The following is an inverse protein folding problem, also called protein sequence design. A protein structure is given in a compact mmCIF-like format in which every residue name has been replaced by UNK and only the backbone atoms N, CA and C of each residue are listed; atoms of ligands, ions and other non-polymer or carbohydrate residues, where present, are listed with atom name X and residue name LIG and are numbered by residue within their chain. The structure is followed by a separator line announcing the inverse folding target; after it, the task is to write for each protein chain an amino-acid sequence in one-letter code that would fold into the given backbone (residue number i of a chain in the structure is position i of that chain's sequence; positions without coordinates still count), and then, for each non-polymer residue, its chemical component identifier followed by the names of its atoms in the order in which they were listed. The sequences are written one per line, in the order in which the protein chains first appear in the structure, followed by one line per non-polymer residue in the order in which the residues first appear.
data_IF_518534445009
#
_entry.id   IF_518534445009
#
_cell.length_a   1.000
_cell.length_b   1.000
_cell.length_c   1.000
_cell.angle_alpha   90.00
_cell.angle_beta   90.00
_cell.angle_gamma   90.00
#
_symmetry.space_group_name_H-M   'P 1'
#
loop_
_entity.id
_entity.type
_entity.pdbx_description
1 polymer ?
#
# COMPACT_ATOMS: atom_id res chain seq x y z
N UNK A 1 -16.62 12.80 -11.07
CA UNK A 1 -16.64 12.80 -9.97
C UNK A 1 -15.16 13.52 -9.10
N UNK A 2 -15.07 13.84 -8.00
CA UNK A 2 -13.40 14.33 -6.87
C UNK A 2 -13.35 13.33 -6.18
N UNK A 3 -12.22 12.20 -6.72
CA UNK A 3 -11.67 11.86 -5.82
C UNK A 3 -10.50 11.80 -4.64
N UNK A 4 -10.31 11.77 -3.96
CA UNK A 4 -8.96 12.04 -2.94
C UNK A 4 -8.33 10.90 -2.19
N UNK A 5 -7.22 10.83 -2.75
CA UNK A 5 -6.83 9.32 -2.60
C UNK A 5 -5.33 9.46 -1.30
N UNK A 6 -5.34 8.62 -0.31
CA UNK A 6 -4.20 8.87 0.80
C UNK A 6 -3.72 7.49 0.62
N UNK A 7 -1.83 7.19 0.16
CA UNK A 7 -1.11 6.08 0.42
C UNK A 7 -0.20 6.48 1.15
N UNK A 8 0.38 6.17 1.78
CA UNK A 8 1.58 5.98 3.25
C UNK A 8 3.17 5.34 2.26
N UNK A 9 3.13 4.62 1.15
CA UNK A 9 4.48 4.00 0.67
C UNK A 9 4.08 3.71 -0.79
N UNK A 10 5.30 3.21 -1.30
CA UNK A 10 5.52 2.60 -2.69
C UNK A 10 4.49 1.28 -2.78
N UNK A 11 3.76 0.29 -2.33
CA UNK A 11 3.11 -0.94 -2.45
C UNK A 11 1.48 0.45 -2.92
N UNK A 12 1.29 1.31 -1.51
CA UNK A 12 -0.49 1.71 -1.86
C UNK A 12 -0.08 2.27 -3.26
N UNK A 13 1.18 3.56 -3.51
CA UNK A 13 0.92 3.94 -4.67
C UNK A 13 1.02 3.21 -5.97
N UNK A 14 1.47 1.87 -6.05
CA UNK A 14 1.47 1.07 -6.95
C UNK A 14 0.04 0.77 -7.08
N UNK A 15 -0.62 0.43 -5.98
CA UNK A 15 -2.27 0.05 -5.98
C UNK A 15 -2.82 0.83 -6.69
N UNK A 16 -2.70 2.03 -5.61
CA UNK A 16 -3.54 3.09 -6.13
C UNK A 16 -3.68 3.89 -7.59
N UNK A 17 -2.32 3.74 -7.71
CA UNK A 17 -2.34 4.19 -9.75
C UNK A 17 -3.39 3.35 -10.33
N UNK A 18 -3.06 2.41 -10.29
CA UNK A 18 -4.08 1.10 -10.95
C UNK A 18 -5.72 1.49 -10.61
N UNK A 19 -6.12 1.57 -9.44
CA UNK A 19 -7.45 1.99 -8.99
C UNK A 19 -7.95 3.43 -9.59
N UNK A 20 -7.19 4.17 -9.94
CA UNK A 20 -7.11 6.01 -10.76
C UNK A 20 -7.27 5.43 -11.98
N UNK A 21 -6.32 4.48 -12.49
CA UNK A 21 -7.01 4.00 -14.10
C UNK A 21 -7.66 3.51 -14.29
N UNK A 22 -8.71 2.34 -13.18
CA UNK A 22 -9.74 2.03 -13.47
C UNK A 22 -10.86 2.74 -13.24
N UNK A 23 -10.96 3.86 -12.57
CA UNK A 23 -11.64 5.04 -12.29
C UNK A 23 -11.71 5.87 -13.36
N UNK A 24 -10.99 5.64 -13.97
CA UNK A 24 -10.77 6.91 -15.45
C UNK A 24 -11.30 6.39 -16.29
N UNK A 25 -11.34 4.92 -16.59
CA UNK A 25 -12.12 4.25 -17.74
C UNK A 25 -13.47 4.20 -17.38
N UNK A 26 -13.85 4.42 -15.95
CA UNK A 26 -15.53 4.05 -15.54
C UNK A 26 -16.12 5.89 -15.55
N UNK A 27 -15.41 6.68 -15.14
CA UNK A 27 -15.68 7.83 -15.11
C UNK A 27 -14.24 9.29 -15.86
N UNK A 28 -15.09 9.37 -16.71
CA UNK A 28 -14.23 9.84 -17.99
C UNK A 28 -14.01 11.79 -17.63
N UNK A 29 -14.84 12.23 -16.82
CA UNK A 29 -14.78 13.33 -15.95
C UNK A 29 -14.24 13.00 -14.12
N UNK A 30 -13.29 11.89 -14.34
CA UNK A 30 -12.78 12.00 -12.85
C UNK A 30 -11.79 12.90 -12.90
N UNK A 31 -11.49 13.69 -11.32
CA UNK A 31 -10.46 14.62 -10.93
C UNK A 31 -10.09 13.79 -9.93
N UNK A 32 -8.73 13.78 -9.79
CA UNK A 32 -7.72 13.01 -8.56
C UNK A 32 -7.26 14.32 -7.80
N UNK A 33 -7.01 14.21 -6.78
CA UNK A 33 -6.25 15.36 -5.60
C UNK A 33 -5.62 13.82 -4.66
N UNK A 34 -4.45 13.87 -4.57
CA UNK A 34 -3.62 12.47 -3.73
C UNK A 34 -2.57 13.07 -2.45
N UNK A 35 -1.97 12.00 -1.65
CA UNK A 35 -1.26 11.76 -0.71
C UNK A 35 -0.76 10.72 -1.77
N UNK A 36 0.69 10.85 -2.17
CA UNK A 36 0.90 9.29 -3.01
C UNK A 36 2.40 9.65 -3.54
N UNK A 37 2.70 9.27 -4.55
CA UNK A 37 3.84 8.74 -5.50
C UNK A 37 3.56 8.93 -6.72
N UNK A 38 4.98 8.32 -7.28
CA UNK A 38 5.17 8.71 -8.89
C UNK A 38 4.69 8.31 -9.57
N UNK A 39 4.05 6.73 -9.30
CA UNK A 39 2.74 6.18 -10.36
C UNK A 39 1.49 6.67 -10.49
N UNK A 40 1.18 7.33 -9.46
CA UNK A 40 0.05 7.87 -9.41
C UNK A 40 0.15 9.55 -9.88
N UNK A 41 1.04 9.66 -10.17
CA UNK A 41 0.84 11.45 -10.41
C UNK A 41 1.11 10.78 -12.23
N UNK A 42 1.75 9.72 -12.78
CA UNK A 42 1.80 9.53 -14.24
C UNK A 42 -0.10 9.01 -14.63
N UNK A 43 -0.75 8.87 -13.64
CA UNK A 43 -2.11 8.83 -13.87
C UNK A 43 -3.19 9.75 -14.19
N UNK A 44 -1.89 11.19 -13.92
CA UNK A 44 -2.56 12.49 -13.46
C UNK A 44 -3.67 12.87 -12.34
N UNK A 45 -3.99 14.34 -12.03
CA UNK A 45 -4.52 14.71 -10.96
C UNK A 45 -3.07 15.70 -10.26
N UNK A 46 -3.47 16.36 -9.09
CA UNK A 46 -2.71 16.97 -8.16
C UNK A 46 -2.35 16.45 -7.20
N UNK A 47 -0.79 16.07 -6.88
CA UNK A 47 -0.35 15.52 -6.18
C UNK A 47 0.21 16.34 -4.71
N UNK A 48 -0.53 16.66 -3.76
CA UNK A 48 -0.20 17.30 -2.58
C UNK A 48 0.96 17.29 -1.72
N UNK A 49 1.45 15.85 -1.24
CA UNK A 49 2.32 15.08 -0.62
C UNK A 49 2.95 13.94 -1.21
N UNK A 50 3.78 14.10 -1.54
CA UNK A 50 4.75 12.40 -1.74
C UNK A 50 4.68 11.67 -0.43
N UNK A 51 4.20 10.02 -0.66
CA UNK A 51 4.42 9.38 0.24
C UNK A 51 5.50 9.41 1.02
N UNK A 52 6.84 9.63 0.21
CA UNK A 52 8.19 9.64 1.19
C UNK A 52 8.27 10.68 1.86
N UNK A 53 7.44 11.53 1.90
CA UNK A 53 7.13 12.51 3.26
C UNK A 53 6.34 11.94 4.35
N UNK A 54 5.58 11.00 4.28
CA UNK A 54 5.22 10.72 5.00
C UNK A 54 5.42 8.96 5.94
N UNK A 55 6.53 8.52 5.50
CA UNK A 55 6.89 7.12 5.57
C UNK A 55 7.89 7.10 6.99
N UNK A 56 7.77 7.71 8.00
CA UNK A 56 8.50 7.23 9.17
C UNK A 56 8.20 6.13 9.54
N UNK A 57 9.38 5.31 9.79
CA UNK A 57 9.01 3.81 9.88
C UNK A 57 10.23 3.55 11.10
N UNK A 58 9.53 2.66 12.47
CA UNK A 58 10.38 2.54 13.62
C UNK A 58 10.23 3.64 14.67
N UNK A 59 10.56 3.25 15.93
CA UNK A 59 10.26 3.85 17.47
C UNK A 59 10.97 5.12 17.09
N UNK A 60 12.22 5.03 16.86
CA UNK A 60 13.02 6.27 17.09
C UNK A 60 12.80 7.44 15.84
N UNK A 61 12.87 7.03 14.23
CA UNK A 61 12.65 7.74 13.86
C UNK A 61 11.28 8.76 13.89
N UNK A 62 9.89 7.74 13.96
CA UNK A 62 8.70 8.40 14.61
C UNK A 62 9.01 9.64 15.36
N UNK A 63 9.44 9.44 16.91
CA UNK A 63 10.00 10.08 17.64
C UNK A 63 10.47 11.69 17.42
N UNK A 64 11.22 11.33 15.92
CA UNK A 64 12.37 12.77 15.98
C UNK A 64 11.45 13.08 14.72
N UNK A 65 10.52 12.64 14.18
CA UNK A 65 9.46 13.23 12.90
C UNK A 65 8.65 13.61 13.97
N UNK A 66 7.78 13.52 14.61
CA UNK A 66 6.52 13.90 14.97
C UNK A 66 5.61 15.14 14.70
N UNK A 67 6.45 16.22 14.78
CA UNK A 67 6.37 17.63 14.12
C UNK A 67 6.45 17.31 12.79
N UNK A 68 6.43 16.58 11.91
CA UNK A 68 6.19 16.84 10.25
C UNK A 68 5.03 15.77 9.83
N UNK A 69 5.00 14.71 10.96
CA UNK A 69 3.74 13.78 11.23
C UNK A 69 2.46 14.49 11.28
N UNK A 70 2.61 15.34 11.85
CA UNK A 70 1.01 16.32 12.21
C UNK A 70 0.86 17.46 11.42
N UNK A 71 2.07 18.14 10.67
CA UNK A 71 2.08 18.76 9.82
C UNK A 71 1.39 18.60 8.80
N UNK A 72 1.64 17.21 8.49
CA UNK A 72 1.19 16.78 7.12
C UNK A 72 -0.11 16.37 7.76
N UNK A 73 -0.83 15.58 8.59
CA UNK A 73 -2.38 14.77 9.13
C UNK A 73 -2.75 16.84 8.91
N UNK A 74 -2.44 17.91 9.47
CA UNK A 74 -3.29 19.02 9.29
C UNK A 74 -3.32 19.23 7.48
N UNK A 75 -2.38 19.36 7.27
CA UNK A 75 -2.47 19.78 5.71
C UNK A 75 -3.51 18.84 5.01
N UNK A 76 -3.17 17.48 5.30
CA UNK A 76 -4.09 16.81 4.96
C UNK A 76 -5.93 17.15 4.86
N UNK A 77 -5.95 17.12 6.58
CA UNK A 77 -7.25 17.89 6.86
C UNK A 77 -7.68 18.74 5.82
N UNK A 78 -7.12 20.02 5.73
CA UNK A 78 -7.24 21.29 5.10
C UNK A 78 -7.64 21.09 3.92
N UNK A 79 -6.88 20.26 3.27
CA UNK A 79 -7.14 20.21 1.86
C UNK A 79 -8.47 19.72 1.07
N UNK A 80 -8.49 18.25 2.07
CA UNK A 80 -9.67 17.56 1.87
C UNK A 80 -10.71 18.77 2.31
N UNK A 81 -11.05 19.20 3.42
CA UNK A 81 -12.17 20.81 2.91
C UNK A 81 -12.10 21.28 2.25
N UNK A 82 -10.77 21.71 1.87
CA UNK A 82 -10.94 23.25 0.69
C UNK A 82 -11.46 22.75 -0.39
N UNK A 83 -10.84 21.54 -0.83
CA UNK A 83 -11.62 20.75 -2.54
C UNK A 83 -11.94 20.28 -2.57
N UNK A 84 -13.24 19.85 -1.21
CA UNK A 84 -14.61 19.43 -1.36
C UNK A 84 -14.96 17.67 -2.37
N UNK A 85 -14.32 16.66 -2.05
CA UNK A 85 -13.72 15.44 -2.72
C UNK A 85 -15.32 15.40 -2.61
N UNK A 86 -15.89 14.43 -3.68
CA UNK A 86 -17.35 13.31 -3.48
C UNK A 86 -17.04 12.48 -2.97
N UNK A 87 -15.33 11.59 -3.15
CA UNK A 87 -15.20 10.53 -1.81
C UNK A 87 -13.73 10.48 -1.56
N UNK A 88 -13.84 10.39 -0.13
CA UNK A 88 -11.90 10.07 -0.05
C UNK A 88 -11.83 8.27 0.64
N UNK A 89 -10.56 7.98 -0.41
CA UNK A 89 -10.56 7.27 -0.73
C UNK A 89 -8.88 6.72 -0.06
N UNK A 90 -8.91 5.70 1.24
CA UNK A 90 -7.93 5.49 1.94
C UNK A 90 -6.98 4.17 1.52
N UNK A 91 -5.86 4.27 1.52
CA UNK A 91 -5.28 2.69 0.67
C UNK A 91 -4.10 2.20 1.98
N UNK A 92 -4.82 1.17 2.64
CA UNK A 92 -3.62 1.00 3.45
C UNK A 92 -3.07 1.68 4.50
N UNK A 93 -2.06 1.75 4.81
CA UNK A 93 -1.35 2.66 6.21
C UNK A 93 -2.43 3.22 7.26
N UNK A 94 -2.77 2.15 7.99
CA UNK A 94 -4.21 2.62 8.71
C UNK A 94 -3.28 3.35 9.71
N UNK A 95 -2.10 3.10 10.38
CA UNK A 95 -2.11 4.65 11.86
C UNK A 95 -1.99 5.97 11.34
N UNK A 96 -2.17 6.50 9.92
CA UNK A 96 -2.64 7.86 9.63
C UNK A 96 -3.95 7.62 9.13
N UNK A 97 -4.07 6.96 8.02
CA UNK A 97 -5.62 6.70 7.46
C UNK A 97 -6.98 6.66 8.16
N UNK A 98 -6.68 6.08 9.38
CA UNK A 98 -7.83 5.88 9.89
C UNK A 98 -7.65 6.88 11.22
N UNK A 99 -6.90 8.38 11.48
CA UNK A 99 -7.48 9.44 11.98
C UNK A 99 -8.13 10.59 11.31
N UNK A 100 -7.51 10.36 10.05
CA UNK A 100 -8.07 10.87 8.65
C UNK A 100 -9.17 10.54 8.19
N UNK A 101 -9.49 9.29 8.53
CA UNK A 101 -11.28 9.12 8.62
C UNK A 101 -11.83 9.45 9.46
N UNK A 102 -11.75 9.59 11.17
CA UNK A 102 -12.22 10.37 11.92
C UNK A 102 -12.40 11.40 11.60
N UNK A 103 -11.51 12.47 11.14
CA UNK A 103 -11.33 13.88 11.13
C UNK A 103 -12.27 14.08 10.18
N UNK A 104 -12.20 13.33 8.73
CA UNK A 104 -13.38 13.71 7.70
C UNK A 104 -14.95 13.01 7.86
N UNK A 105 -15.57 12.07 8.88
CA UNK A 105 -16.39 11.24 9.27
C UNK A 105 -16.60 12.68 10.00
N UNK A 106 -16.43 13.22 10.63
CA UNK A 106 -16.58 13.83 12.06
C UNK A 106 -17.05 15.26 11.97
N UNK A 107 -16.32 16.05 10.84
CA UNK A 107 -16.55 17.11 10.28
C UNK A 107 -17.09 17.54 8.73
N UNK A 108 -17.11 16.65 8.05
CA UNK A 108 -17.74 16.67 6.84
C UNK A 108 -18.73 15.28 6.41
N UNK A 109 -19.85 15.42 5.53
CA UNK A 109 -20.67 14.41 5.06
C UNK A 109 -20.03 13.54 3.60
N UNK A 110 -18.22 14.10 3.76
CA UNK A 110 -17.66 13.08 2.36
C UNK A 110 -17.45 11.48 2.84
N UNK A 111 -18.15 10.48 1.79
CA UNK A 111 -17.81 9.46 2.68
C UNK A 111 -16.71 8.98 2.34
N UNK A 112 -16.02 8.21 3.29
CA UNK A 112 -14.54 7.63 3.51
C UNK A 112 -15.12 6.24 3.15
N UNK A 113 -14.37 5.56 1.91
CA UNK A 113 -13.97 4.39 1.39
C UNK A 113 -12.35 3.79 1.92
N UNK A 114 -12.03 2.70 2.10
CA UNK A 114 -11.03 1.90 2.46
C UNK A 114 -10.64 0.67 1.72
N UNK A 115 -9.91 1.21 0.49
CA UNK A 115 -9.37 0.58 -0.47
C UNK A 115 -7.57 -0.39 0.46
N UNK A 116 -7.76 -1.94 0.44
CA UNK A 116 -6.84 -2.56 0.87
C UNK A 116 -7.00 -2.66 2.88
N UNK A 117 -7.96 -3.17 3.37
CA UNK A 117 -7.84 -3.31 4.42
C UNK A 117 -7.11 -3.49 5.33
N UNK A 118 -6.98 -2.55 6.22
CA UNK A 118 -6.13 -3.02 7.47
C UNK A 118 -6.00 -4.29 7.86
N UNK A 119 -4.71 -5.11 8.27
CA UNK A 119 -4.20 -6.32 9.09
C UNK A 119 -4.84 -6.75 10.26
N UNK A 120 -5.88 -5.93 10.60
CA UNK A 120 -5.84 -5.79 11.85
C UNK A 120 -6.66 -7.39 12.87
N UNK A 121 -6.06 -8.37 11.61
CA UNK A 121 -6.28 -9.59 12.37
C UNK A 121 -4.87 -10.78 12.52
N UNK A 122 -3.68 -9.33 12.36
CA UNK A 122 -2.76 -9.61 12.79
C UNK A 122 -2.27 -9.31 14.00
N UNK A 123 -2.55 -7.88 13.95
CA UNK A 123 -2.57 -7.04 15.51
C UNK A 123 -3.11 -5.80 15.62
N UNK A 124 -3.68 -5.50 16.80
CA UNK A 124 -3.85 -4.59 16.88
C UNK A 124 -5.33 -4.21 16.25
N UNK A 125 -6.40 -4.97 16.26
CA UNK A 125 -7.94 -5.54 16.52
C UNK A 125 -8.83 -4.66 16.86
N UNK A 126 -7.84 -4.23 17.81
CA UNK A 126 -8.84 -2.74 18.92
C UNK A 126 -9.24 -1.93 17.41
N UNK A 127 -8.87 -1.93 16.29
CA UNK A 127 -9.41 -0.50 15.43
C UNK A 127 -10.25 -0.81 14.89
N UNK A 128 -10.63 -2.83 14.40
CA UNK A 128 -12.18 -2.28 14.08
C UNK A 128 -13.06 -1.58 15.23
N UNK A 129 -13.17 -0.89 16.01
CA UNK A 129 -14.14 0.27 16.03
C UNK A 129 -13.70 1.61 15.58
N UNK A 130 -12.57 1.96 14.79
CA UNK A 130 -12.17 2.84 14.42
C UNK A 130 -12.98 2.61 12.89
N UNK A 131 -12.92 1.49 12.37
CA UNK A 131 -13.21 1.45 11.46
C UNK A 131 -14.57 1.37 11.09
N UNK A 132 -15.24 0.40 12.24
CA UNK A 132 -16.94 0.29 12.19
C UNK A 132 -17.52 1.93 12.17
N UNK A 133 -16.59 3.10 12.74
CA UNK A 133 -17.25 3.93 13.36
C UNK A 133 -17.04 5.65 12.13
N UNK A 134 -16.48 5.14 11.50
CA UNK A 134 -15.58 6.32 10.11
C UNK A 134 -15.34 5.83 8.95
N UNK A 135 -15.53 4.71 8.65
CA UNK A 135 -15.34 3.94 7.68
C UNK A 135 -16.64 3.49 6.95
N UNK A 136 -16.66 4.35 5.59
CA UNK A 136 -18.24 4.11 5.21
C UNK A 136 -18.60 2.46 4.47
N UNK A 137 -17.42 2.25 3.33
CA UNK A 137 -17.18 1.03 2.72
C UNK A 137 -15.67 0.93 2.74
N UNK A 138 -15.48 -0.94 3.07
CA UNK A 138 -14.27 -1.65 3.20
C UNK A 138 -13.90 -2.31 2.76
N UNK A 139 -12.88 -2.18 1.53
CA UNK A 139 -12.30 -3.38 0.64
C UNK A 139 -11.41 -4.02 1.03
N UNK A 140 -11.43 -5.17 0.92
CA UNK A 140 -10.61 -6.19 1.39
C UNK A 140 -9.66 -7.14 -0.10
N UNK A 141 -8.98 -7.88 0.09
CA UNK A 141 -7.78 -8.02 -1.03
C UNK A 141 -7.32 -9.36 -0.37
N UNK A 142 -7.45 -10.18 0.96
CA UNK A 142 -7.68 -11.74 1.01
C UNK A 142 -8.79 -11.76 1.57
N UNK A 143 -9.22 -13.44 1.04
CA UNK A 143 -10.30 -14.05 0.96
C UNK A 143 -10.54 -14.31 2.02
N UNK A 144 -9.92 -14.89 3.23
CA UNK A 144 -10.37 -15.12 4.29
C UNK A 144 -10.33 -13.33 5.50
N UNK A 145 -10.19 -12.83 5.01
CA UNK A 145 -10.54 -11.40 5.82
C UNK A 145 -12.47 -11.55 5.77
N UNK A 146 -12.94 -12.08 5.07
CA UNK A 146 -14.85 -12.01 4.80
C UNK A 146 -15.21 -12.39 6.05
N UNK A 147 -14.75 -13.76 6.57
CA UNK A 147 -14.94 -14.43 7.66
C UNK A 147 -14.29 -14.24 8.81
N UNK A 148 -13.05 -13.06 8.80
CA UNK A 148 -12.95 -12.23 10.25
C UNK A 148 -13.63 -11.02 10.43
N UNK A 149 -13.77 -10.30 9.26
CA UNK A 149 -14.67 -9.12 9.61
C UNK A 149 -16.25 -9.45 9.60
N UNK A 150 -17.09 -10.51 8.72
CA UNK A 150 -18.47 -10.61 8.42
C UNK A 150 -18.42 -11.81 9.77
N UNK A 151 -17.77 -12.64 10.22
CA UNK A 151 -18.03 -14.19 10.55
C UNK A 151 -17.72 -13.14 12.29
N UNK A 152 -16.57 -13.08 12.38
CA UNK A 152 -16.48 -12.11 14.24
C UNK A 152 -16.79 -11.59 14.12
N UNK A 153 -16.30 -10.01 13.60
CA UNK A 153 -17.00 -8.74 14.18
C UNK A 153 -18.50 -8.52 13.15
N UNK A 154 -19.17 -9.31 12.54
CA UNK A 154 -20.25 -8.06 11.89
C UNK A 154 -20.49 -7.36 11.22
N UNK A 155 -19.13 -6.92 10.84
CA UNK A 155 -18.93 -5.68 9.81
C UNK A 155 -18.85 -6.52 8.50
N UNK A 156 -19.82 -5.45 7.48
CA UNK A 156 -20.08 -6.26 6.21
C UNK A 156 -18.69 -5.48 5.44
N UNK A 157 -18.18 -6.27 4.76
CA UNK A 157 -17.00 -5.78 3.36
C UNK A 157 -17.43 -6.33 2.49
N UNK A 158 -16.22 -5.43 1.59
CA UNK A 158 -16.20 -6.15 0.28
C UNK A 158 -15.03 -6.46 -0.67
N UNK A 159 -15.11 -8.00 -0.88
CA UNK A 159 -13.74 -8.69 -1.26
C UNK A 159 -13.72 -8.73 -2.06
N UNK A 160 -12.34 -7.53 -3.01
CA UNK A 160 -12.03 -7.68 -4.32
C UNK A 160 -11.20 -8.08 -5.12
N UNK A 161 -10.31 -9.30 -4.50
CA UNK A 161 -9.44 -9.67 -4.48
C UNK A 161 -8.12 -9.04 -4.53
N UNK A 162 -6.99 -9.90 -4.66
CA UNK A 162 -5.73 -9.47 -4.40
C UNK A 162 -5.00 -8.48 -5.55
N UNK A 163 -4.60 -7.46 -6.03
CA UNK A 163 -4.23 -6.46 -6.91
C UNK A 163 -2.62 -7.20 -7.12
N UNK A 164 -2.13 -7.59 -6.55
CA UNK A 164 -0.15 -8.20 -6.80
C UNK A 164 -0.91 -9.58 -7.71
N UNK A 165 -2.19 -10.42 -7.62
CA UNK A 165 -2.45 -11.02 -8.80
C UNK A 165 -2.21 -10.58 -10.43
N UNK A 166 -3.04 -9.32 -10.35
CA UNK A 166 -2.90 -8.79 -11.48
C UNK A 166 -1.66 -8.46 -11.98
N UNK A 167 -0.36 -7.85 -11.14
CA UNK A 167 1.17 -7.16 -11.17
C UNK A 167 1.87 -8.44 -11.80
N UNK A 168 1.86 -9.66 -11.54
CA UNK A 168 2.12 -10.75 -11.81
C UNK A 168 1.99 -11.70 -12.80
N UNK A 169 0.47 -11.63 -13.38
CA UNK A 169 -0.04 -11.80 -14.70
C UNK A 169 0.87 -11.12 -16.26
N UNK A 170 0.22 -9.88 -15.29
CA UNK A 170 1.00 -9.07 -16.41
C UNK A 170 2.40 -8.94 -16.88
N UNK A 171 3.10 -9.34 -15.36
CA UNK A 171 4.76 -9.31 -16.07
C UNK A 171 4.86 -10.58 -16.29
N UNK A 172 4.58 -12.19 -15.93
CA UNK A 172 4.23 -12.98 -16.53
C UNK A 172 3.64 -13.02 -18.68
N UNK A 173 2.82 -12.07 -18.86
CA UNK A 173 2.14 -12.34 -19.79
C UNK A 173 3.63 -11.56 -20.88
N UNK A 174 4.48 -10.27 -20.38
CA UNK A 174 5.48 -9.45 -20.93
C UNK A 174 6.60 -10.35 -20.87
N UNK A 175 7.15 -10.89 -20.09
CA UNK A 175 8.79 -11.41 -19.53
C UNK A 175 8.84 -12.79 -20.91
N UNK A 176 9.88 -12.82 -21.13
CA UNK A 176 10.24 -13.36 -22.69
C UNK A 176 11.89 -13.57 -22.44
N UNK A 177 12.22 -13.17 -21.39
CA UNK A 177 13.93 -13.64 -20.98
C UNK A 177 13.87 -15.08 -20.48
N UNK A 178 14.73 -15.57 -20.97
CA UNK A 178 15.16 -17.53 -20.59
C UNK A 178 16.14 -17.32 -19.78
N UNK A 179 16.44 -18.25 -19.16
CA UNK A 179 17.44 -18.62 -18.04
C UNK A 179 18.84 -18.22 -18.16
N UNK A 180 19.17 -18.63 -19.70
CA UNK A 180 20.21 -18.09 -20.15
C UNK A 180 20.64 -16.93 -20.40
N UNK A 181 19.89 -16.09 -20.87
CA UNK A 181 19.31 -14.48 -20.82
C UNK A 181 19.91 -13.65 -19.66
N UNK A 182 19.06 -14.65 -18.80
CA UNK A 182 19.01 -13.81 -17.12
C UNK A 182 19.97 -14.22 -16.74
N UNK A 183 20.75 -15.63 -16.63
CA UNK A 183 22.10 -15.84 -16.02
C UNK A 183 23.40 -14.86 -16.92
N UNK A 184 23.74 -15.02 -17.74
CA UNK A 184 24.19 -13.83 -18.65
C UNK A 184 24.23 -12.60 -18.09
N UNK A 185 23.12 -11.54 -18.13
CA UNK A 185 23.17 -10.33 -17.65
C UNK A 185 23.29 -10.00 -16.31
N UNK A 186 23.62 -11.36 -15.39
CA UNK A 186 23.55 -11.33 -13.89
C UNK A 186 25.17 -11.47 -14.01
N UNK A 187 26.21 -12.62 -14.72
CA UNK A 187 27.16 -12.81 -14.35
C UNK A 187 26.99 -14.42 -13.52
N UNK A 188 26.08 -15.00 -14.12
CA UNK A 188 25.60 -16.04 -13.22
C UNK A 188 26.01 -17.51 -14.10
N UNK A 189 25.94 -18.60 -13.78
CA UNK A 189 26.65 -19.91 -14.33
C UNK A 189 25.38 -20.59 -14.87
N UNK A 190 24.31 -20.50 -16.15
CA UNK A 190 23.21 -21.16 -15.99
C UNK A 190 23.19 -22.77 -16.18
N UNK A 191 24.30 -23.46 -15.67
CA UNK A 191 24.17 -24.56 -15.49
C UNK A 191 24.23 -25.34 -14.36
N UNK A 192 24.35 -23.86 -13.39
CA UNK A 192 24.44 -23.85 -11.90
C UNK A 192 22.82 -23.66 -11.20
N UNK A 193 21.96 -24.31 -10.44
CA UNK A 193 21.08 -23.53 -9.85
C UNK A 193 21.55 -22.57 -9.28
N UNK A 194 20.20 -21.58 -9.02
CA UNK A 194 20.44 -20.17 -7.96
C UNK A 194 19.76 -20.15 -7.21
N UNK A 195 20.48 -19.95 -5.83
CA UNK A 195 19.51 -19.17 -4.93
C UNK A 195 19.14 -18.02 -4.90
N UNK A 196 17.71 -17.40 -4.62
CA UNK A 196 17.69 -15.83 -4.58
C UNK A 196 17.04 -16.20 -3.19
N UNK A 197 17.81 -14.78 -2.38
CA UNK A 197 17.40 -14.21 -0.86
C UNK A 197 16.89 -13.51 -1.32
N UNK A 198 15.50 -13.17 -0.65
CA UNK A 198 14.43 -12.70 -0.77
C UNK A 198 14.27 -11.06 0.97
N UNK A 199 15.38 -10.26 0.82
CA UNK A 199 15.99 -9.54 2.04
C UNK A 199 15.04 -8.77 2.31
N UNK A 200 14.02 -8.12 1.21
CA UNK A 200 12.71 -7.40 1.62
C UNK A 200 12.94 -6.42 0.63
N UNK A 201 12.17 -5.47 0.65
CA UNK A 201 11.94 -4.37 -0.29
C UNK A 201 12.44 -2.72 0.00
N UNK A 202 12.37 -3.27 1.58
CA UNK A 202 12.81 -1.37 2.26
C UNK A 202 14.60 -1.67 2.35
N UNK A 203 15.43 -0.29 1.86
CA UNK A 203 16.39 -0.68 2.45
C UNK A 203 16.96 -0.85 3.82
N UNK A 204 16.40 -0.41 5.10
CA UNK A 204 16.59 -1.15 6.64
C UNK A 204 16.44 -2.64 6.61
N UNK A 205 15.26 -3.25 5.51
CA UNK A 205 14.85 -4.64 5.76
C UNK A 205 15.94 -4.95 5.50
N UNK A 206 16.65 -4.99 4.04
CA UNK A 206 17.61 -5.53 3.09
C UNK A 206 18.66 -5.50 4.63
N UNK A 207 19.30 -4.49 5.08
CA UNK A 207 20.51 -4.21 6.30
C UNK A 207 20.13 -5.18 7.13
N UNK A 208 19.23 -5.33 7.51
CA UNK A 208 18.76 -6.03 8.88
C UNK A 208 18.62 -7.67 8.46
N UNK A 209 17.77 -8.27 7.18
CA UNK A 209 17.87 -9.60 7.20
C UNK A 209 19.24 -10.19 6.22
N UNK A 210 19.31 -9.20 5.18
CA UNK A 210 20.40 -10.18 4.24
C UNK A 210 21.21 -10.76 5.17
N UNK A 211 22.43 -10.33 6.29
CA UNK A 211 23.11 -10.53 6.29
C UNK A 211 23.39 -12.12 7.16
N UNK A 212 21.80 -12.12 8.22
CA UNK A 212 21.35 -13.62 8.56
C UNK A 212 20.84 -14.19 7.47
N UNK A 213 20.23 -14.08 6.60
CA UNK A 213 20.19 -14.90 5.19
C UNK A 213 21.28 -15.56 4.68
N UNK A 214 22.37 -14.44 4.48
CA UNK A 214 23.72 -14.94 3.90
C UNK A 214 24.49 -15.96 4.89
N UNK A 215 24.44 -15.23 6.23
CA UNK A 215 25.15 -16.27 7.08
C UNK A 215 24.63 -18.05 7.43
N UNK A 216 23.22 -18.40 6.87
CA UNK A 216 22.23 -19.31 6.63
C UNK A 216 23.21 -20.11 5.11
N UNK A 217 23.67 -19.33 4.57
CA UNK A 217 24.26 -20.51 3.51
C UNK A 217 25.51 -21.05 4.06
N UNK A 218 25.60 -22.45 4.13
CA UNK A 218 27.30 -23.18 4.66
C UNK A 218 27.33 -23.27 3.52
N UNK A 219 28.77 -23.94 3.90
CA UNK A 219 29.27 -24.68 2.63
C UNK A 219 28.90 -26.09 2.01
N UNK A 220 28.07 -26.27 2.98
CA UNK A 220 27.75 -27.68 2.69
C UNK A 220 26.29 -27.70 1.82
N UNK A 221 25.61 -26.92 1.60
CA UNK A 221 24.33 -26.54 1.07
C UNK A 221 24.87 -25.54 -0.44
N UNK A 222 26.04 -24.87 -0.23
CA UNK A 222 26.82 -24.17 -1.72
C UNK A 222 27.25 -24.98 -2.16
N UNK A 223 27.26 -26.48 -1.97
CA UNK A 223 28.01 -27.50 -2.86
C UNK A 223 26.89 -27.82 -4.01
N UNK A 224 25.93 -27.44 -3.85
CA UNK A 224 25.03 -27.81 -4.69
C UNK A 224 24.69 -26.50 -5.76
N UNK A 225 25.04 -25.51 -5.72
CA UNK A 225 24.40 -24.26 -6.35
C UNK A 225 25.83 -22.92 -6.88
#
# INVERSE_FOLDING_TARGET
MKYYLIVGEASGDLHASRLMHSLKAQDAAAEFRFFGGDLMSREGGTRVRHYKELAYMGFVPVLLHLRTIFRNMSLCKHDIVAWQPDVVILVDYPGFNLDIAKYVHTHTHIPVYYYISPKIWAWKEWRIKSIRLYVDELFSILPFEVDFYEGKHHYPIHYVGNPTVEEVMTFREGYREDREAFCRRHGLDPQKPVVALLAGSRKQEIKDNLPAMAASLTRELLRDY
#
